data_IF_590825578455
#
_entry.id   IF_590825578455
#
_cell.length_a   1.000
_cell.length_b   1.000
_cell.length_c   1.000
_cell.angle_alpha   90.00
_cell.angle_beta   90.00
_cell.angle_gamma   90.00
#
_symmetry.space_group_name_H-M   'P 1'
#
loop_
_entity.id
_entity.type
_entity.pdbx_description
1 polymer ?
#
# COMPACT_ATOMS: atom_id res chain seq x y z
N UNK A 1 -1.86 -3.45 -38.92
CA UNK A 1 -0.54 -2.86 -38.40
C UNK A 1 -0.66 -2.08 -37.17
N UNK A 2 -2.02 -0.87 -37.21
CA UNK A 2 -1.94 0.38 -37.02
C UNK A 2 -1.94 0.28 -35.48
N UNK A 3 -2.12 -0.52 -34.40
CA UNK A 3 -1.87 -0.10 -32.63
C UNK A 3 -0.76 -0.47 -32.36
N UNK A 4 0.36 -1.05 -33.58
CA UNK A 4 2.20 -0.84 -33.18
C UNK A 4 2.23 0.78 -33.32
N UNK A 5 1.94 1.00 -33.98
CA UNK A 5 2.58 2.82 -34.85
C UNK A 5 1.95 3.60 -33.59
N UNK A 6 0.78 3.08 -33.40
CA UNK A 6 -0.24 4.14 -32.39
C UNK A 6 0.21 4.09 -30.74
N UNK A 7 0.66 2.33 -30.42
CA UNK A 7 1.58 2.42 -29.00
C UNK A 7 2.79 3.16 -29.14
N UNK A 8 3.85 2.59 -30.28
CA UNK A 8 5.31 3.43 -30.35
C UNK A 8 5.07 5.05 -30.47
N UNK A 9 4.09 5.59 -31.03
CA UNK A 9 3.97 7.32 -30.66
C UNK A 9 3.61 7.69 -29.56
N UNK A 10 2.86 6.70 -28.82
CA UNK A 10 2.33 7.07 -27.48
C UNK A 10 3.92 6.78 -26.11
N UNK A 11 4.84 5.69 -26.60
CA UNK A 11 5.89 5.32 -25.92
C UNK A 11 7.10 6.85 -26.45
N UNK A 12 6.73 6.71 -27.37
CA UNK A 12 7.69 8.41 -27.80
C UNK A 12 7.36 9.57 -27.20
N UNK A 13 6.36 10.02 -27.32
CA UNK A 13 5.65 11.20 -26.59
C UNK A 13 5.95 10.95 -25.11
N UNK A 14 5.47 9.91 -24.68
CA UNK A 14 5.57 9.72 -22.93
C UNK A 14 6.84 9.60 -22.41
N UNK A 15 7.32 8.61 -23.17
CA UNK A 15 8.39 7.89 -22.62
C UNK A 15 8.32 6.17 -22.17
N UNK A 16 9.16 5.24 -22.34
CA UNK A 16 9.20 3.65 -21.70
C UNK A 16 9.09 3.42 -20.27
N UNK A 17 9.13 4.66 -19.57
CA UNK A 17 8.97 4.51 -18.28
C UNK A 17 7.60 4.75 -17.71
N UNK A 18 6.88 5.76 -18.12
CA UNK A 18 5.97 6.75 -18.06
C UNK A 18 4.27 6.08 -18.23
N UNK A 19 4.45 4.83 -19.65
CA UNK A 19 3.13 4.55 -19.68
C UNK A 19 2.95 3.44 -18.41
N UNK A 20 4.06 2.51 -18.06
CA UNK A 20 3.98 1.31 -17.34
C UNK A 20 3.39 1.65 -15.87
N UNK A 21 4.20 3.33 -15.57
CA UNK A 21 4.00 3.56 -14.33
C UNK A 21 2.24 4.08 -14.31
N UNK A 22 2.01 4.92 -14.80
CA UNK A 22 0.36 5.33 -15.01
C UNK A 22 -0.43 3.99 -14.92
N UNK A 23 -0.28 2.66 -16.00
CA UNK A 23 -0.68 1.82 -15.72
C UNK A 23 -0.69 1.17 -14.22
N UNK A 24 0.57 1.08 -13.98
CA UNK A 24 0.16 0.55 -12.65
C UNK A 24 -0.51 0.61 -11.98
N UNK A 25 -0.43 2.33 -10.99
CA UNK A 25 -1.19 3.16 -10.59
C UNK A 25 -3.18 2.95 -11.18
N UNK A 26 -3.67 3.31 -12.39
CA UNK A 26 -4.84 3.38 -12.69
C UNK A 26 -5.32 1.44 -12.83
N UNK A 27 -4.43 0.61 -12.95
CA UNK A 27 -4.82 -0.88 -13.00
C UNK A 27 -5.43 -1.15 -11.24
N UNK A 28 -4.19 -0.49 -9.95
CA UNK A 28 -4.48 -0.69 -9.15
C UNK A 28 -6.06 -0.51 -8.70
N UNK A 29 -6.27 0.48 -8.96
CA UNK A 29 -7.64 1.44 -8.64
C UNK A 29 -8.90 0.21 -8.96
N UNK A 30 -8.56 0.16 -10.73
CA UNK A 30 -9.51 -0.73 -11.38
C UNK A 30 -9.78 -1.87 -11.28
N UNK A 31 -8.83 -2.91 -10.30
CA UNK A 31 -8.76 -3.71 -9.78
C UNK A 31 -9.25 -4.13 -8.16
N UNK A 32 -9.66 -2.58 -7.32
CA UNK A 32 -10.19 -2.71 -6.77
C UNK A 32 -11.32 -2.82 -6.75
N UNK A 33 -11.81 -1.50 -7.79
CA UNK A 33 -13.30 -1.54 -8.25
C UNK A 33 -14.19 -2.72 -8.73
N UNK A 34 -13.37 -3.19 -9.54
CA UNK A 34 -13.92 -4.66 -10.16
C UNK A 34 -14.01 -5.39 -9.04
N UNK A 35 -12.85 -5.56 -7.66
CA UNK A 35 -13.45 -6.48 -6.95
C UNK A 35 -14.43 -6.05 -6.23
N UNK A 36 -14.96 -5.03 -5.71
CA UNK A 36 -15.88 -5.05 -4.82
C UNK A 36 -16.97 -4.60 -5.49
N UNK A 37 -17.13 -4.30 -7.35
CA UNK A 37 -18.49 -4.29 -7.89
C UNK A 37 -18.29 -6.19 -8.09
N UNK A 38 -17.25 -7.11 -8.64
CA UNK A 38 -17.72 -8.32 -8.63
C UNK A 38 -18.45 -9.14 -7.24
N UNK A 39 -18.07 -8.65 -6.08
CA UNK A 39 -18.79 -9.02 -4.84
C UNK A 39 -20.33 -8.48 -4.81
N UNK A 40 -20.42 -7.74 -5.81
CA UNK A 40 -21.92 -7.11 -6.06
C UNK A 40 -22.87 -8.40 -6.81
N UNK A 41 -22.01 -8.72 -7.71
CA UNK A 41 -22.39 -9.52 -9.37
C UNK A 41 -22.96 -10.69 -8.73
N UNK A 42 -21.30 -11.35 -7.73
CA UNK A 42 -21.33 -12.67 -7.84
C UNK A 42 -22.31 -13.08 -6.55
N UNK A 43 -22.78 -12.17 -5.89
CA UNK A 43 -23.82 -12.94 -5.22
C UNK A 43 -25.08 -13.43 -5.41
N UNK A 44 -25.36 -13.57 -6.46
CA UNK A 44 -26.29 -14.34 -7.33
C UNK A 44 -25.89 -15.86 -7.39
N UNK A 45 -24.45 -15.65 -7.91
CA UNK A 45 -23.76 -16.52 -8.84
C UNK A 45 -22.50 -17.49 -7.74
N UNK A 46 -23.09 -18.16 -6.87
CA UNK A 46 -21.77 -18.68 -5.79
C UNK A 46 -21.55 -20.26 -6.80
N UNK A 47 -20.35 -19.89 -6.71
CA UNK A 47 -19.49 -21.09 -6.41
C UNK A 47 -18.34 -21.43 -7.91
N UNK A 48 -16.78 -20.04 -8.11
CA UNK A 48 -15.85 -20.62 -8.83
C UNK A 48 -15.06 -19.92 -8.23
N UNK A 49 -13.73 -20.09 -8.20
CA UNK A 49 -12.44 -19.46 -8.34
C UNK A 49 -12.48 -18.64 -7.07
N UNK A 50 -12.29 -19.80 -5.59
CA UNK A 50 -11.62 -19.88 -4.80
C UNK A 50 -10.10 -20.46 -5.17
N UNK A 51 -9.39 -19.74 -6.00
CA UNK A 51 -7.84 -20.01 -6.45
C UNK A 51 -7.80 -18.95 -7.14
N UNK A 52 -7.07 -17.39 -7.11
CA UNK A 52 -6.00 -17.04 -7.41
C UNK A 52 -5.18 -15.59 -6.54
N UNK A 53 -4.56 -16.03 -5.72
CA UNK A 53 -3.50 -15.52 -4.88
C UNK A 53 -3.57 -14.42 -3.97
N UNK A 54 -3.60 -14.57 -2.55
CA UNK A 54 -2.54 -13.66 -2.35
C UNK A 54 -2.09 -12.13 -2.49
N UNK A 55 -2.64 -10.77 -1.72
CA UNK A 55 -1.81 -9.58 -2.15
C UNK A 55 -0.41 -10.28 -2.21
N UNK A 56 0.40 -10.35 -3.07
CA UNK A 56 1.97 -10.16 -2.97
C UNK A 56 1.60 -8.64 -3.09
N UNK A 57 2.35 -8.16 -1.87
CA UNK A 57 3.05 -6.41 -2.53
C UNK A 57 4.26 -6.34 -3.19
N UNK A 58 3.52 -5.35 -4.53
CA UNK A 58 4.47 -5.27 -4.58
C UNK A 58 5.68 -4.11 -4.44
N UNK A 59 6.72 -4.82 -3.72
CA UNK A 59 7.63 -3.92 -3.05
C UNK A 59 8.22 -3.37 -4.05
N UNK A 60 7.90 -2.22 -4.60
CA UNK A 60 8.58 -1.69 -5.39
C UNK A 60 9.85 -1.24 -5.08
N UNK A 61 11.09 -2.18 -4.97
CA UNK A 61 12.31 -2.05 -4.15
C UNK A 61 12.70 -1.01 -5.60
N UNK A 62 12.44 0.15 -5.35
CA UNK A 62 13.99 0.99 -6.07
C UNK A 62 13.92 2.19 -4.71
N UNK A 63 14.67 1.66 -3.66
CA UNK A 63 15.49 2.34 -2.86
C UNK A 63 16.95 2.08 -3.10
N UNK A 64 18.01 2.85 -3.73
CA UNK A 64 19.12 2.55 -3.71
C UNK A 64 19.68 2.41 -2.19
N UNK A 65 20.27 1.55 -1.27
CA UNK A 65 20.67 1.33 -0.50
C UNK A 65 21.25 2.73 0.25
N UNK A 66 21.09 3.50 0.80
CA UNK A 66 21.58 4.44 1.56
C UNK A 66 21.35 5.46 3.25
N UNK A 67 20.24 4.60 3.51
CA UNK A 67 20.11 5.11 5.24
C UNK A 67 19.55 4.35 6.06
N UNK A 68 20.58 2.70 6.36
CA UNK A 68 20.40 2.08 7.23
C UNK A 68 21.11 2.81 8.53
N UNK A 69 20.71 3.65 9.45
CA UNK A 69 21.02 4.33 10.59
C UNK A 69 20.06 5.10 11.26
N UNK A 70 19.64 4.72 12.88
CA UNK A 70 19.35 5.20 13.51
C UNK A 70 17.89 5.22 13.31
N UNK A 71 16.86 4.29 13.94
CA UNK A 71 15.85 4.34 14.61
C UNK A 71 15.66 3.08 15.18
N UNK A 72 16.49 3.01 16.48
CA UNK A 72 16.12 1.94 17.44
C UNK A 72 14.84 2.47 18.51
N UNK A 73 13.92 1.31 18.80
CA UNK A 73 12.75 1.10 19.16
C UNK A 73 13.47 2.00 21.00
N UNK A 74 13.14 2.94 21.21
CA UNK A 74 13.59 3.46 22.58
C UNK A 74 11.66 2.55 23.73
N UNK A 75 12.44 1.67 24.00
CA UNK A 75 11.26 0.77 25.35
C UNK A 75 11.71 1.79 26.26
N UNK A 76 11.01 2.57 26.82
CA UNK A 76 11.32 2.39 28.30
C UNK A 76 9.51 3.09 28.82
N UNK A 77 8.69 2.05 29.54
CA UNK A 77 7.54 2.23 30.18
C UNK A 77 8.09 3.46 31.55
N UNK A 78 7.61 4.79 30.99
CA UNK A 78 7.79 5.75 32.21
C UNK A 78 6.82 5.19 33.59
N UNK A 79 7.55 4.61 34.61
CA UNK A 79 6.92 3.96 35.78
C UNK A 79 6.58 5.75 36.19
N UNK A 80 5.52 6.20 35.96
CA UNK A 80 5.35 7.20 37.11
C UNK A 80 4.37 6.71 38.26
N UNK A 81 5.56 6.51 39.46
CA UNK A 81 5.47 6.49 40.30
C UNK A 81 5.59 7.89 41.34
N UNK A 82 4.66 8.80 41.50
CA UNK A 82 4.86 9.07 42.91
C UNK A 82 3.43 9.55 43.43
N UNK A 83 3.57 8.84 44.44
CA UNK A 83 1.89 8.86 45.60
C UNK A 83 2.20 10.42 46.04
N UNK A 84 0.98 10.68 45.64
CA UNK A 84 0.50 11.75 46.19
C UNK A 84 -0.18 12.21 47.75
N UNK A 85 0.90 11.40 48.41
CA UNK A 85 0.09 11.24 50.30
C UNK A 85 1.45 11.41 50.84
N UNK A 86 1.91 12.69 51.39
CA UNK A 86 2.73 12.86 52.52
C UNK A 86 2.12 14.60 52.99
N UNK A 87 0.98 14.40 53.48
CA UNK A 87 0.74 14.94 55.37
C UNK A 87 0.88 16.39 55.02
N UNK A 88 -0.54 17.15 55.50
CA UNK A 88 -0.02 17.79 56.77
C UNK A 88 -1.92 18.21 56.68
N UNK A 89 -2.40 17.94 57.39
CA UNK A 89 -3.50 18.48 58.22
C UNK A 89 -3.20 19.37 60.08
N UNK A 90 -2.30 20.97 60.08
CA UNK A 90 -2.35 21.22 61.13
C UNK A 90 -2.28 22.68 61.46
N UNK A 91 -3.38 23.16 61.97
CA UNK A 91 -3.49 24.43 62.70
C UNK A 91 -4.25 25.64 61.96
#
# INVERSE_FOLDING_TARGET
MELFIILAVLVLLFGASKLPELARGSGQALKIFKAETKGLIDSDDEKDKRTASAPTTVRTTDVPAADQATSQPVSQPIVVETPREHDAPRA
#
